data_IF_068081023650
#
_entry.id   IF_068081023650
#
_cell.length_a   1.000
_cell.length_b   1.000
_cell.length_c   1.000
_cell.angle_alpha   90.00
_cell.angle_beta   90.00
_cell.angle_gamma   90.00
#
_symmetry.space_group_name_H-M   'P 1'
#
loop_
_entity.id
_entity.type
_entity.pdbx_description
1 polymer ?
#
# COMPACT_ATOMS: atom_id res chain seq x y z
N UNK A 1 26.17 -25.01 0.68
CA UNK A 1 27.09 -24.01 -0.69
C UNK A 1 25.79 -24.19 -1.64
N UNK A 2 23.92 -23.79 -1.41
CA UNK A 2 23.77 -24.10 -2.51
C UNK A 2 23.89 -23.10 -3.65
N UNK A 3 23.86 -23.68 -4.76
CA UNK A 3 23.76 -23.27 -6.33
C UNK A 3 22.98 -22.37 -6.25
N UNK A 4 23.55 -20.61 -6.29
CA UNK A 4 22.32 -19.84 -6.69
C UNK A 4 21.70 -19.35 -7.92
N UNK A 5 20.54 -19.40 -8.16
CA UNK A 5 20.13 -20.01 -9.52
C UNK A 5 20.31 -18.99 -10.39
N UNK A 6 20.68 -18.93 -11.76
CA UNK A 6 20.99 -18.36 -12.76
C UNK A 6 20.39 -17.51 -13.41
N UNK A 7 19.06 -17.54 -13.03
CA UNK A 7 18.54 -16.09 -13.59
C UNK A 7 17.88 -14.76 -12.63
N UNK A 8 19.21 -14.66 -11.50
CA UNK A 8 18.92 -13.37 -11.07
C UNK A 8 19.19 -12.29 -12.21
N UNK A 9 17.78 -11.03 -11.98
CA UNK A 9 18.30 -9.73 -12.45
C UNK A 9 19.24 -9.10 -12.98
N UNK A 10 20.03 -8.60 -13.23
CA UNK A 10 21.69 -7.86 -13.23
C UNK A 10 20.74 -6.56 -12.96
N UNK A 11 21.27 -5.53 -11.93
CA UNK A 11 21.26 -4.76 -10.90
C UNK A 11 21.27 -3.62 -11.44
N UNK A 12 21.74 -3.84 -13.11
CA UNK A 12 21.77 -2.32 -13.82
C UNK A 12 20.13 -2.01 -14.75
N UNK A 13 19.51 -3.68 -15.06
CA UNK A 13 18.69 -3.70 -15.77
C UNK A 13 17.31 -4.00 -15.32
N UNK A 14 17.41 -4.05 -14.47
CA UNK A 14 15.72 -4.45 -13.26
C UNK A 14 15.42 -3.14 -13.57
N UNK A 15 13.71 -3.27 -13.70
CA UNK A 15 12.95 -4.91 -13.82
C UNK A 15 13.35 -5.04 -15.40
N UNK A 16 13.91 -4.69 -16.26
CA UNK A 16 13.73 -4.65 -17.55
C UNK A 16 12.78 -4.24 -18.98
N UNK A 17 12.30 -3.43 -18.00
CA UNK A 17 10.70 -2.96 -18.73
C UNK A 17 10.43 -1.61 -18.05
N UNK A 18 9.22 -1.34 -18.71
CA UNK A 18 8.74 0.57 -18.60
C UNK A 18 7.60 0.28 -17.65
N UNK A 19 7.09 -1.21 -17.33
CA UNK A 19 5.50 -1.69 -17.30
C UNK A 19 4.84 -0.89 -18.40
N UNK A 20 3.57 0.54 -16.98
CA UNK A 20 2.78 0.97 -18.06
C UNK A 20 3.32 2.07 -18.40
N UNK A 21 4.36 2.65 -18.43
CA UNK A 21 4.99 3.94 -18.59
C UNK A 21 3.87 4.03 -20.04
N UNK A 22 3.78 5.62 -20.33
CA UNK A 22 3.27 6.34 -21.21
C UNK A 22 1.72 5.43 -21.64
N UNK A 23 1.18 4.27 -21.00
CA UNK A 23 -0.08 3.77 -20.94
C UNK A 23 -0.86 4.77 -20.91
N UNK A 24 -1.12 5.81 -19.99
CA UNK A 24 -1.84 6.85 -20.06
C UNK A 24 -1.60 8.43 -20.01
N UNK A 25 -2.48 9.06 -20.75
CA UNK A 25 -2.19 10.37 -20.65
C UNK A 25 -1.70 11.66 -19.06
N UNK A 26 -2.28 10.85 -17.79
CA UNK A 26 -2.46 11.58 -16.85
C UNK A 26 -1.65 10.44 -15.75
N UNK A 27 -1.30 11.22 -14.58
CA UNK A 27 -0.91 10.51 -13.42
C UNK A 27 -1.65 9.74 -12.59
N UNK A 28 -3.13 8.80 -12.70
CA UNK A 28 -3.26 7.86 -12.55
C UNK A 28 -3.28 6.75 -12.23
N UNK A 29 -2.12 6.28 -13.22
CA UNK A 29 -1.35 4.34 -13.55
C UNK A 29 -2.79 4.17 -13.39
N UNK A 30 -2.33 2.73 -13.33
CA UNK A 30 -4.26 1.87 -13.20
C UNK A 30 -5.09 1.99 -12.11
N UNK A 31 -5.15 3.06 -12.00
CA UNK A 31 -7.15 3.81 -11.04
C UNK A 31 -7.56 3.74 -12.68
N UNK A 32 -6.60 4.49 -13.68
CA UNK A 32 -7.63 4.32 -15.31
C UNK A 32 -8.37 2.89 -15.54
N UNK A 33 -7.93 1.95 -14.81
CA UNK A 33 -8.68 0.97 -14.92
C UNK A 33 -10.11 0.59 -14.26
N UNK A 34 -10.34 1.72 -12.70
CA UNK A 34 -11.72 1.84 -12.41
C UNK A 34 -12.29 2.97 -12.80
N UNK A 35 -13.38 2.13 -14.10
CA UNK A 35 -14.33 3.46 -14.84
C UNK A 35 -15.55 3.02 -13.96
N UNK A 36 -16.82 3.71 -14.59
CA UNK A 36 -17.94 3.23 -14.47
C UNK A 36 -18.51 1.84 -14.31
N UNK A 37 -18.13 1.17 -15.62
CA UNK A 37 -18.66 0.17 -16.12
C UNK A 37 -17.99 -0.81 -14.47
N UNK A 38 -16.70 -0.38 -14.22
CA UNK A 38 -16.18 -1.77 -13.24
C UNK A 38 -16.64 -0.97 -11.84
N UNK A 39 -16.97 0.17 -11.26
CA UNK A 39 -17.64 0.02 -10.05
C UNK A 39 -18.90 -0.46 -10.26
N UNK A 40 -19.79 -0.67 -11.22
CA UNK A 40 -20.98 -0.93 -11.64
C UNK A 40 -20.65 -2.67 -11.16
N UNK A 41 -19.70 -3.10 -11.69
CA UNK A 41 -19.93 -4.51 -11.24
C UNK A 41 -18.85 -4.56 -9.98
N UNK A 42 -17.94 -3.88 -9.69
CA UNK A 42 -18.22 -3.96 -7.70
C UNK A 42 -19.50 -4.19 -6.83
N UNK A 43 -20.10 -2.93 -7.41
CA UNK A 43 -21.19 -3.03 -6.67
C UNK A 43 -22.21 -3.94 -6.79
N UNK A 44 -22.20 -4.57 -7.71
CA UNK A 44 -23.39 -6.04 -7.56
C UNK A 44 -22.76 -7.05 -7.43
N UNK A 45 -21.45 -7.02 -6.42
CA UNK A 45 -21.12 -7.78 -5.53
C UNK A 45 -21.59 -7.76 -4.39
N UNK A 46 -22.60 -7.04 -3.73
CA UNK A 46 -23.32 -6.44 -2.71
C UNK A 46 -24.64 -7.47 -2.59
N UNK A 47 -24.84 -8.27 -1.27
CA UNK A 47 -25.61 -9.09 -1.42
C UNK A 47 -26.44 -9.02 0.23
N UNK A 48 -25.53 -8.55 1.28
CA UNK A 48 -26.00 -8.91 2.48
C UNK A 48 -26.14 -7.01 2.79
N UNK A 49 -25.50 -6.27 2.35
CA UNK A 49 -25.09 -4.64 2.67
C UNK A 49 -24.32 -4.89 3.93
N UNK A 50 -23.76 -5.86 4.30
CA UNK A 50 -22.78 -5.60 5.41
C UNK A 50 -21.08 -4.79 5.21
N UNK A 51 -21.37 -3.29 6.21
CA UNK A 51 -19.71 -2.99 5.96
C UNK A 51 -18.97 -3.05 6.71
N UNK A 52 -17.37 -3.91 6.29
CA UNK A 52 -16.60 -4.26 7.40
C UNK A 52 -15.34 -3.17 7.36
N UNK A 53 -14.83 -2.67 8.17
CA UNK A 53 -13.99 -1.85 7.91
C UNK A 53 -12.74 -2.54 8.20
N UNK A 54 -11.75 -2.60 7.05
CA UNK A 54 -10.42 -2.98 6.52
C UNK A 54 -9.26 -2.34 7.27
N UNK A 55 -9.35 -1.18 7.88
CA UNK A 55 -8.62 -0.09 7.68
C UNK A 55 -8.71 -0.36 9.61
N UNK A 56 -7.17 -0.32 10.44
CA UNK A 56 -6.80 -0.25 11.81
C UNK A 56 -7.23 0.91 12.52
N UNK A 57 -7.50 0.75 13.30
CA UNK A 57 -7.94 2.37 14.42
C UNK A 57 -6.74 3.09 14.66
N UNK A 58 -6.86 4.47 14.23
CA UNK A 58 -6.03 5.52 14.26
C UNK A 58 -6.36 5.65 15.73
N UNK A 59 -5.21 5.34 16.51
CA UNK A 59 -4.53 5.51 17.81
C UNK A 59 -2.99 6.27 17.93
N UNK A 60 -3.38 6.97 19.48
CA UNK A 60 -2.25 7.36 20.16
C UNK A 60 -1.13 6.19 20.87
N UNK A 61 -2.00 4.85 20.65
CA UNK A 61 -1.39 3.79 21.50
C UNK A 61 -0.15 3.77 20.88
N UNK A 62 0.76 3.47 21.34
CA UNK A 62 2.63 3.08 21.09
C UNK A 62 2.33 2.20 19.66
N UNK A 63 2.97 3.44 19.09
CA UNK A 63 3.63 2.92 17.44
C UNK A 63 4.80 2.02 17.80
N UNK A 64 4.49 0.91 16.79
CA UNK A 64 5.51 0.28 16.47
C UNK A 64 7.35 1.17 16.31
N UNK A 65 7.70 1.01 17.51
CA UNK A 65 9.07 1.89 17.36
C UNK A 65 9.29 3.59 17.69
N UNK A 66 8.66 3.86 18.78
CA UNK A 66 9.15 5.38 18.81
C UNK A 66 9.11 6.53 17.98
N UNK A 67 7.74 6.26 17.14
CA UNK A 67 7.69 7.44 15.92
C UNK A 67 6.31 7.70 16.24
N UNK A 68 6.12 8.63 16.75
CA UNK A 68 4.91 9.54 16.80
C UNK A 68 3.77 9.56 15.44
N UNK A 69 3.21 8.70 15.16
CA UNK A 69 2.39 8.11 13.96
C UNK A 69 0.76 9.12 14.29
N UNK A 70 0.93 9.57 14.72
CA UNK A 70 -0.75 10.15 15.65
C UNK A 70 -0.71 10.72 16.49
N UNK A 71 -1.14 12.11 16.89
CA UNK A 71 -1.19 13.30 17.46
C UNK A 71 -2.33 13.63 17.48
N UNK A 72 -3.37 14.09 19.01
CA UNK A 72 -4.54 14.71 18.85
C UNK A 72 -4.20 15.57 20.32
N UNK A 73 -5.13 16.54 19.81
CA UNK A 73 -5.48 17.57 20.80
C UNK A 73 -6.64 18.26 20.90
N UNK A 74 -7.29 18.44 21.77
CA UNK A 74 -8.78 19.04 21.97
C UNK A 74 -8.29 20.77 21.58
N UNK A 75 -8.96 21.54 21.06
CA UNK A 75 -8.72 22.40 20.82
C UNK A 75 -10.00 23.11 21.72
N UNK A 76 -10.88 22.82 21.86
CA UNK A 76 -12.27 23.16 23.15
C UNK A 76 -13.24 22.19 22.94
N UNK A 77 -13.79 21.79 24.22
CA UNK A 77 -14.75 20.92 24.45
C UNK A 77 -15.77 21.91 25.42
N UNK A 78 -16.77 21.79 25.08
CA UNK A 78 -17.94 22.36 25.70
C UNK A 78 -17.83 23.66 26.10
N UNK A 79 -18.40 24.38 27.05
CA UNK A 79 -18.50 25.72 27.14
C UNK A 79 -17.74 26.42 27.90
N UNK A 80 -16.29 26.09 27.57
CA UNK A 80 -15.23 26.91 29.11
C UNK A 80 -15.00 27.78 28.47
N UNK A 81 -15.26 28.29 27.12
CA UNK A 81 -14.83 29.93 26.95
C UNK A 81 -16.09 30.54 26.38
N UNK A 82 -16.90 30.05 27.10
CA UNK A 82 -18.36 30.80 26.60
C UNK A 82 -19.17 31.73 27.91
N UNK A 83 -19.26 32.81 27.58
CA UNK A 83 -19.93 33.85 29.28
C UNK A 83 -21.37 32.79 29.53
N UNK A 84 -22.04 32.53 30.56
CA UNK A 84 -23.00 31.24 31.21
C UNK A 84 -24.35 32.08 30.07
N UNK A 85 -24.25 33.45 29.70
CA UNK A 85 -25.15 34.04 29.31
C UNK A 85 -25.86 33.52 27.85
N UNK A 86 -24.66 33.27 26.77
CA UNK A 86 -24.43 32.79 25.88
C UNK A 86 -24.27 31.00 25.19
N UNK A 87 -24.89 30.87 26.16
CA UNK A 87 -24.77 29.24 26.15
C UNK A 87 -26.13 28.79 25.32
N UNK A 88 -26.48 29.26 24.45
CA UNK A 88 -27.10 28.62 23.13
C UNK A 88 -26.67 27.38 22.48
N UNK A 89 -25.59 27.02 22.10
CA UNK A 89 -25.01 25.86 21.76
C UNK A 89 -23.48 25.41 22.29
N UNK A 90 -23.28 23.94 22.11
CA UNK A 90 -21.74 23.82 22.78
C UNK A 90 -21.44 23.07 21.68
N UNK A 91 -19.89 23.01 21.82
CA UNK A 91 -19.10 22.34 20.71
C UNK A 91 -18.07 21.89 20.83
N UNK A 92 -17.16 21.15 20.32
CA UNK A 92 -15.89 20.97 20.40
C UNK A 92 -14.95 20.66 18.95
N UNK A 93 -13.94 20.84 19.32
CA UNK A 93 -13.15 21.02 18.17
C UNK A 93 -11.59 20.47 18.54
N UNK A 94 -11.02 19.60 17.54
CA UNK A 94 -9.50 19.00 17.55
C UNK A 94 -8.94 19.46 16.47
N UNK A 95 -7.99 19.02 16.93
CA UNK A 95 -6.37 18.79 15.68
C UNK A 95 -5.83 17.78 15.96
N UNK A 96 -5.92 16.92 14.61
CA UNK A 96 -4.66 15.96 14.62
C UNK A 96 -3.45 16.15 13.51
N UNK A 97 -2.78 15.50 13.85
CA UNK A 97 -1.64 15.33 13.19
C UNK A 97 -1.26 13.69 12.88
N UNK A 98 -0.77 13.40 11.79
CA UNK A 98 -0.45 12.08 11.28
C UNK A 98 0.66 11.48 10.65
N UNK A 99 1.90 10.90 10.69
CA UNK A 99 2.40 10.21 9.78
C UNK A 99 1.37 9.29 9.09
N UNK A 100 1.53 9.47 7.58
CA UNK A 100 0.70 8.43 6.83
C UNK A 100 1.76 7.08 6.45
N UNK A 101 2.89 7.38 6.12
CA UNK A 101 3.44 6.04 5.76
C UNK A 101 4.24 5.66 6.84
N UNK A 102 4.08 4.05 6.28
CA UNK A 102 4.74 3.56 7.69
C UNK A 102 3.90 2.04 8.38
N UNK A 103 4.19 1.51 9.46
CA UNK A 103 3.93 0.04 9.40
C UNK A 103 2.35 0.30 10.66
N UNK A 104 2.05 1.24 10.77
CA UNK A 104 0.97 2.13 11.62
C UNK A 104 -0.45 2.00 11.20
N UNK A 105 -0.18 3.10 10.21
CA UNK A 105 -1.65 3.57 9.49
C UNK A 105 -2.04 2.65 8.57
N UNK A 106 -3.34 2.18 8.29
CA UNK A 106 -4.16 1.87 7.24
C UNK A 106 -3.83 3.21 6.21
N UNK A 107 -3.34 2.99 4.82
CA UNK A 107 -2.63 4.17 3.92
C UNK A 107 -2.82 3.67 2.70
N UNK A 108 -3.08 4.62 1.51
CA UNK A 108 -2.72 4.44 0.38
C UNK A 108 -1.75 5.36 -0.20
N UNK A 109 -0.67 4.63 -1.11
CA UNK A 109 0.46 5.33 -1.31
C UNK A 109 -0.03 6.12 -2.58
N UNK A 110 0.97 7.38 -3.22
CA UNK A 110 0.82 7.40 -4.38
C UNK A 110 2.08 7.53 -5.22
N UNK A 111 1.65 7.78 -6.45
CA UNK A 111 2.86 7.42 -7.23
C UNK A 111 4.12 8.46 -7.05
N UNK A 112 3.66 9.28 -6.47
CA UNK A 112 5.16 10.29 -5.99
C UNK A 112 5.83 9.27 -4.81
N UNK A 113 5.33 8.32 -4.88
CA UNK A 113 5.94 8.02 -3.37
C UNK A 113 6.97 7.19 -3.06
N UNK A 114 7.66 6.39 -4.06
CA UNK A 114 9.12 5.86 -4.85
C UNK A 114 9.32 6.30 -6.09
N UNK A 115 10.27 6.28 -6.06
CA UNK A 115 11.49 6.84 -7.39
C UNK A 115 12.08 5.75 -7.34
N UNK A 116 12.54 5.34 -8.64
CA UNK A 116 13.84 4.04 -9.08
C UNK A 116 14.58 4.96 -10.23
N UNK A 117 15.87 4.76 -9.97
CA UNK A 117 17.22 5.18 -11.09
C UNK A 117 16.78 6.37 -11.24
N UNK A 118 16.61 7.53 -10.27
CA UNK A 118 16.06 8.82 -10.91
C UNK A 118 14.75 9.31 -11.17
N UNK A 119 13.91 8.11 -11.87
CA UNK A 119 12.76 8.28 -12.45
C UNK A 119 11.78 7.94 -11.26
N UNK A 120 10.60 8.26 -11.69
CA UNK A 120 8.93 8.17 -11.18
C UNK A 120 8.27 7.46 -12.20
N UNK A 121 6.88 7.15 -12.11
CA UNK A 121 5.87 7.06 -12.91
C UNK A 121 6.10 7.40 -14.33
N UNK A 122 5.78 7.18 -15.43
CA UNK A 122 6.63 7.41 -16.68
C UNK A 122 7.47 7.84 -16.59
N UNK A 123 8.53 7.64 -16.30
CA UNK A 123 9.95 7.86 -16.45
C UNK A 123 10.19 9.24 -16.38
N UNK A 124 9.38 10.18 -15.58
CA UNK A 124 9.66 11.45 -15.22
C UNK A 124 10.88 11.44 -14.84
N UNK A 125 11.63 12.84 -13.91
CA UNK A 125 12.43 12.50 -13.02
C UNK A 125 12.08 12.96 -11.80
N UNK A 126 12.36 11.94 -11.18
CA UNK A 126 11.72 12.20 -9.80
C UNK A 126 11.86 13.34 -9.16
N UNK A 127 13.22 14.09 -9.24
CA UNK A 127 13.23 14.90 -8.62
C UNK A 127 12.49 16.59 -8.42
N UNK A 128 11.83 16.49 -10.00
CA UNK A 128 10.35 17.17 -10.77
C UNK A 128 9.33 16.64 -9.79
N UNK A 129 9.02 15.26 -9.67
CA UNK A 129 7.63 14.85 -9.43
C UNK A 129 7.45 15.51 -7.83
N UNK A 130 8.74 15.42 -6.94
CA UNK A 130 8.36 16.18 -5.42
C UNK A 130 9.39 16.65 -4.85
N UNK A 131 8.94 17.56 -4.14
CA UNK A 131 9.84 18.18 -3.26
C UNK A 131 9.76 18.60 -2.13
N UNK A 132 10.53 19.03 -1.33
CA UNK A 132 10.52 19.19 0.25
C UNK A 132 9.85 20.59 0.26
N UNK A 133 10.59 21.62 -0.51
CA UNK A 133 9.28 23.06 -0.50
C UNK A 133 8.19 22.98 -1.16
N UNK A 134 7.71 22.54 -2.42
CA UNK A 134 6.83 22.68 -2.90
C UNK A 134 6.18 21.75 -3.12
N UNK A 135 6.47 20.26 -2.19
CA UNK A 135 5.33 19.26 -2.03
C UNK A 135 5.59 18.01 -3.56
N UNK A 136 4.22 17.54 -3.48
CA UNK A 136 4.04 16.71 -4.58
C UNK A 136 3.69 17.30 -5.91
N UNK A 137 4.13 17.40 -7.21
CA UNK A 137 3.80 18.49 -8.13
C UNK A 137 2.65 17.10 -9.06
N UNK A 138 3.50 16.11 -9.31
CA UNK A 138 2.60 15.15 -9.81
C UNK A 138 2.42 13.72 -9.32
N UNK A 139 1.72 13.26 -9.77
CA UNK A 139 1.52 11.56 -9.20
C UNK A 139 1.08 11.64 -7.36
N UNK A 140 0.15 12.92 -7.55
CA UNK A 140 -0.39 13.25 -6.13
C UNK A 140 -1.33 12.18 -5.44
N UNK A 141 -1.75 11.95 -4.49
CA UNK A 141 -2.76 11.30 -3.87
C UNK A 141 -3.98 11.28 -4.55
N UNK A 142 -3.86 12.76 -4.32
CA UNK A 142 -5.53 13.63 -4.37
C UNK A 142 -5.96 13.49 -5.72
N UNK A 143 -5.48 13.32 -6.95
CA UNK A 143 -5.79 12.52 -8.50
C UNK A 143 -6.42 11.30 -7.89
N UNK A 144 -6.36 10.67 -7.02
CA UNK A 144 -7.01 9.42 -6.76
C UNK A 144 -8.64 9.52 -6.61
N UNK A 145 -8.95 10.42 -6.37
CA UNK A 145 -10.40 11.40 -5.62
C UNK A 145 -11.24 10.16 -5.00
N UNK A 146 -12.07 9.13 -5.39
CA UNK A 146 -12.87 7.93 -4.80
C UNK A 146 -12.74 6.92 -5.06
N UNK A 147 -12.37 5.36 -4.66
CA UNK A 147 -12.27 4.32 -5.23
C UNK A 147 -12.57 3.37 -5.19
N UNK A 148 -13.83 2.89 -6.07
CA UNK A 148 -14.99 2.08 -5.94
C UNK A 148 -15.01 0.95 -6.96
N UNK A 149 -14.77 -0.21 -6.57
CA UNK A 149 -14.27 -1.44 -7.17
C UNK A 149 -14.71 -2.95 -6.59
N UNK A 150 -14.65 -3.86 -7.66
CA UNK A 150 -14.92 -5.29 -6.70
C UNK A 150 -13.40 -5.05 -6.07
N UNK A 151 -13.54 -5.69 -5.05
CA UNK A 151 -12.36 -6.61 -4.27
C UNK A 151 -12.13 -7.99 -4.07
N UNK A 152 -10.87 -8.38 -4.64
CA UNK A 152 -10.67 -10.25 -4.48
C UNK A 152 -9.55 -10.48 -3.62
N UNK A 153 -10.61 -11.52 -2.55
CA UNK A 153 -9.58 -11.81 -1.57
C UNK A 153 -8.70 -13.02 -2.16
N UNK A 154 -7.41 -12.69 -1.55
CA UNK A 154 -6.35 -13.53 -1.96
C UNK A 154 -5.86 -13.92 -0.45
N UNK A 155 -6.46 -14.81 0.49
CA UNK A 155 -6.15 -15.57 1.68
C UNK A 155 -5.32 -16.46 1.47
N UNK A 156 -3.88 -15.95 1.48
CA UNK A 156 -2.37 -16.73 1.49
C UNK A 156 -2.57 -17.88 2.71
N UNK A 157 -2.84 -17.46 3.86
CA UNK A 157 -2.51 -18.23 5.35
C UNK A 157 -3.86 -19.39 4.60
N UNK A 158 -4.76 -19.12 4.52
CA UNK A 158 -6.08 -19.78 4.43
C UNK A 158 -5.67 -20.94 3.20
N UNK A 159 -4.95 -20.56 2.16
CA UNK A 159 -4.48 -21.84 1.32
C UNK A 159 -3.56 -22.63 1.63
N UNK A 160 -2.38 -22.05 2.75
CA UNK A 160 -1.56 -22.69 3.51
C UNK A 160 -2.26 -23.92 4.40
N UNK A 161 -3.48 -23.35 4.81
CA UNK A 161 -3.58 -24.41 5.65
C UNK A 161 -3.20 -23.33 7.32
N UNK A 162 -2.77 -22.07 7.04
CA UNK A 162 -2.17 -21.60 8.52
C UNK A 162 -3.17 -20.25 8.99
N UNK A 163 -2.66 -20.30 10.26
CA UNK A 163 -3.71 -18.57 10.58
C UNK A 163 -2.61 -17.33 9.87
N UNK A 164 -1.60 -17.14 9.52
CA UNK A 164 -0.74 -16.32 9.60
C UNK A 164 0.53 -16.82 8.73
N UNK A 165 1.21 -15.97 8.25
CA UNK A 165 2.01 -15.87 7.19
C UNK A 165 4.09 -15.46 8.56
N UNK A 166 4.18 -16.42 8.88
CA UNK A 166 5.49 -15.65 9.48
C UNK A 166 6.04 -14.50 9.63
N UNK A 167 6.91 -14.03 10.12
CA UNK A 167 7.53 -12.88 9.75
C UNK A 167 8.62 -12.90 8.59
N UNK A 168 8.69 -12.69 7.24
CA UNK A 168 9.56 -12.51 6.64
C UNK A 168 9.35 -13.68 5.39
N UNK A 169 8.09 -14.06 5.29
CA UNK A 169 7.53 -15.27 4.60
C UNK A 169 6.48 -14.16 3.73
N UNK A 170 6.29 -14.77 2.11
CA UNK A 170 5.69 -13.44 1.75
C UNK A 170 4.65 -14.88 0.76
N UNK A 171 3.22 -14.09 -0.16
CA UNK A 171 3.02 -14.54 -0.89
C UNK A 171 3.52 -15.30 -2.10
N UNK A 172 3.39 -16.40 -2.63
CA UNK A 172 4.30 -16.95 -3.69
C UNK A 172 3.82 -16.45 -5.12
N UNK A 173 4.61 -16.26 -6.13
CA UNK A 173 4.09 -16.51 -7.47
C UNK A 173 2.99 -17.46 -7.96
N UNK A 174 3.23 -18.85 -7.41
CA UNK A 174 2.45 -19.65 -7.85
C UNK A 174 1.16 -19.58 -7.36
N UNK A 175 0.83 -19.28 -6.08
CA UNK A 175 -0.28 -18.94 -5.18
C UNK A 175 -1.19 -17.95 -6.11
N UNK A 176 -0.51 -16.63 -6.12
CA UNK A 176 -1.24 -15.69 -6.72
C UNK A 176 -1.53 -16.17 -8.31
N UNK A 177 -0.91 -16.62 -9.09
CA UNK A 177 -0.84 -17.16 -10.81
C UNK A 177 -2.14 -17.96 -10.13
N UNK A 178 -2.36 -19.35 -9.69
CA UNK A 178 -3.24 -20.14 -8.94
C UNK A 178 -4.70 -19.58 -9.09
N UNK A 179 -5.11 -17.92 -8.90
CA UNK A 179 -6.63 -17.27 -8.42
C UNK A 179 -6.34 -16.47 -9.65
N UNK A 180 -5.15 -16.57 -10.39
CA UNK A 180 -5.38 -15.00 -11.27
C UNK A 180 -6.38 -15.10 -12.48
N UNK A 181 -6.95 -16.13 -12.88
CA UNK A 181 -7.86 -16.21 -13.62
C UNK A 181 -9.34 -15.87 -12.81
N UNK A 182 -9.32 -15.55 -11.62
CA UNK A 182 -10.55 -14.49 -11.14
C UNK A 182 -10.58 -13.21 -10.96
N UNK A 183 -9.36 -12.69 -11.31
CA UNK A 183 -9.26 -10.94 -11.56
C UNK A 183 -9.76 -10.40 -12.89
N UNK A 184 -10.42 -9.58 -12.50
CA UNK A 184 -10.89 -8.65 -14.40
C UNK A 184 -9.92 -7.62 -14.31
N UNK A 185 -9.90 -6.84 -15.15
CA UNK A 185 -9.62 -5.68 -15.56
C UNK A 185 -10.03 -4.65 -14.09
N UNK A 186 -9.25 -3.72 -13.14
CA UNK A 186 -10.13 -2.71 -12.89
C UNK A 186 -10.34 -3.39 -11.15
N UNK A 187 -9.97 -4.57 -10.68
CA UNK A 187 -10.38 -5.01 -9.75
C UNK A 187 -9.37 -4.96 -8.74
N UNK A 188 -9.70 -5.02 -7.41
CA UNK A 188 -8.41 -5.18 -6.18
C UNK A 188 -7.84 -5.81 -5.89
N UNK A 189 -6.83 -6.34 -6.01
CA UNK A 189 -6.22 -7.55 -5.27
C UNK A 189 -6.16 -7.23 -4.01
N UNK A 190 -6.80 -7.80 -3.02
CA UNK A 190 -6.54 -7.84 -1.35
C UNK A 190 -5.78 -9.13 -1.30
N UNK A 191 -4.42 -9.32 -0.87
CA UNK A 191 -3.49 -9.99 -0.13
C UNK A 191 -3.74 -9.81 1.31
N UNK A 192 -3.85 -11.16 1.63
CA UNK A 192 -4.11 -11.37 3.20
C UNK A 192 -2.89 -12.46 3.80
N UNK A 193 -1.93 -11.40 4.11
CA UNK A 193 -0.76 -12.32 5.30
C UNK A 193 -1.25 -12.72 6.61
N UNK A 194 -2.19 -12.38 6.90
CA UNK A 194 -2.42 -12.85 8.53
C UNK A 194 -1.27 -11.32 9.61
N UNK A 195 -0.76 -10.80 8.94
CA UNK A 195 0.25 -9.75 9.66
C UNK A 195 -0.50 -8.78 11.16
N UNK A 196 -1.56 -9.15 11.00
CA UNK A 196 -2.33 -8.82 12.26
C UNK A 196 -2.59 -9.36 13.58
N UNK A 197 -2.48 -11.01 13.00
CA UNK A 197 -2.12 -12.35 14.07
C UNK A 197 -0.50 -12.36 14.51
N UNK A 198 -0.10 -12.14 13.58
CA UNK A 198 1.66 -12.21 14.07
C UNK A 198 2.00 -11.11 12.89
N UNK A 199 2.74 -9.89 14.16
CA UNK A 199 2.84 -8.59 13.70
C UNK A 199 4.50 -8.79 13.73
N UNK A 200 5.24 -8.54 12.76
CA UNK A 200 6.34 -8.38 11.84
C UNK A 200 7.75 -7.95 13.29
N UNK A 201 8.48 -8.20 13.20
CA UNK A 201 9.96 -7.83 13.99
C UNK A 201 10.23 -6.26 13.51
N UNK A 202 10.41 -5.67 14.74
CA UNK A 202 10.52 -4.05 14.22
C UNK A 202 12.32 -4.33 13.61
N UNK A 203 12.92 -3.06 13.21
CA UNK A 203 14.48 -3.13 13.08
C UNK A 203 14.70 -3.45 14.75
N UNK A 204 16.36 -3.57 14.91
CA UNK A 204 17.12 -3.37 15.76
C UNK A 204 18.19 -3.16 15.96
N UNK A 205 18.73 -1.84 17.07
CA UNK A 205 20.18 -1.65 16.42
C UNK A 205 21.28 -2.27 16.75
N UNK A 206 20.85 -3.02 16.40
CA UNK A 206 22.28 -4.47 16.61
C UNK A 206 22.34 -5.03 14.83
N UNK A 207 21.67 -4.54 14.19
CA UNK A 207 21.58 -5.15 12.49
C UNK A 207 20.50 -5.33 11.91
N UNK A 208 19.06 -5.76 12.34
CA UNK A 208 18.25 -5.63 11.81
C UNK A 208 17.56 -4.27 10.82
N UNK A 209 18.35 -3.36 10.40
CA UNK A 209 17.45 -1.82 10.44
C UNK A 209 16.43 -2.18 9.86
N UNK A 210 15.48 -2.87 9.03
CA UNK A 210 14.67 -2.78 8.67
C UNK A 210 13.54 -3.80 9.04
N UNK A 211 13.68 -4.29 9.73
CA UNK A 211 12.82 -5.64 10.60
C UNK A 211 12.87 -6.75 9.87
N UNK A 212 11.79 -7.59 10.64
CA UNK A 212 11.68 -8.67 9.23
C UNK A 212 9.85 -8.69 9.33
N UNK A 213 9.58 -8.57 7.97
CA UNK A 213 8.52 -8.52 7.94
C UNK A 213 7.40 -9.60 6.78
N UNK A 214 6.52 -10.07 6.68
CA UNK A 214 5.69 -10.54 5.80
C UNK A 214 5.02 -9.67 4.43
N UNK A 215 5.22 -10.07 3.99
CA UNK A 215 4.59 -9.63 2.35
C UNK A 215 4.35 -10.26 1.23
N UNK A 216 4.92 -9.94 -0.02
CA UNK A 216 4.35 -10.86 -1.39
C UNK A 216 5.87 -10.64 -2.20
N UNK A 217 6.10 -11.45 -2.74
CA UNK A 217 7.00 -11.78 -3.50
C UNK A 217 7.02 -10.96 -5.10
N UNK A 218 8.14 -10.25 -5.18
CA UNK A 218 7.75 -8.91 -6.37
C UNK A 218 7.06 -9.57 -7.75
N UNK A 219 7.66 -10.84 -8.07
CA UNK A 219 6.66 -11.07 -9.46
C UNK A 219 5.32 -11.46 -9.49
N UNK A 220 5.03 -11.81 -7.80
CA UNK A 220 3.16 -11.40 -7.69
C UNK A 220 2.92 -9.94 -9.06
N UNK A 221 3.37 -9.05 -8.60
CA UNK A 221 2.97 -7.87 -8.94
C UNK A 221 2.99 -7.94 -10.51
N UNK A 222 3.61 -8.31 -10.94
CA UNK A 222 3.37 -8.80 -12.81
C UNK A 222 2.99 -9.89 -12.97
N UNK A 223 2.10 -10.48 -12.30
CA UNK A 223 1.27 -11.56 -12.56
C UNK A 223 0.12 -10.93 -12.56
N UNK A 224 -0.37 -9.38 -11.58
CA UNK A 224 -1.35 -9.22 -11.06
C UNK A 224 -1.46 -8.23 -12.18
N UNK A 225 -0.25 -7.30 -12.48
CA UNK A 225 -0.13 -6.10 -13.73
C UNK A 225 -1.11 -6.80 -15.09
N UNK A 226 -0.90 -7.75 -15.53
CA UNK A 226 -1.02 -8.80 -16.49
C UNK A 226 -2.66 -9.10 -16.67
N UNK A 227 -3.07 -9.01 -15.48
CA UNK A 227 -4.60 -9.13 -15.20
C UNK A 227 -5.16 -7.87 -15.30
N UNK A 228 -4.39 -6.40 -15.46
CA UNK A 228 -5.22 -5.20 -15.61
C UNK A 228 -6.06 -5.07 -14.02
N UNK A 229 -5.40 -5.16 -13.24
CA UNK A 229 -6.07 -5.18 -11.75
C UNK A 229 -5.99 -3.00 -11.91
N UNK A 230 -6.30 -2.75 -10.78
CA UNK A 230 -6.69 -1.43 -10.50
C UNK A 230 -5.85 -1.08 -9.41
N UNK A 231 -5.85 -2.47 -8.11
CA UNK A 231 -4.87 -1.54 -6.73
C UNK A 231 -4.96 -2.90 -6.05
N UNK A 232 -3.45 -2.65 -5.78
CA UNK A 232 -3.22 -4.32 -4.46
C UNK A 232 -3.25 -3.32 -3.32
N UNK A 233 -3.85 -4.44 -2.26
CA UNK A 233 -3.88 -4.07 -0.85
C UNK A 233 -3.26 -5.28 -0.36
N UNK A 234 -2.89 -4.89 1.15
CA UNK A 234 -2.27 -5.75 1.87
C UNK A 234 -2.51 -5.64 3.18
N UNK A 235 -2.65 -6.93 4.20
CA UNK A 235 -2.73 -6.62 5.74
C UNK A 235 -1.41 -6.14 6.64
N UNK A 236 -0.24 -6.33 5.09
CA UNK A 236 1.14 -6.12 5.57
C UNK A 236 2.13 -4.62 5.15
N UNK A 237 3.02 -4.92 4.88
CA UNK A 237 3.93 -3.72 4.54
C UNK A 237 4.15 -4.04 3.05
N UNK A 238 3.56 -4.38 2.31
CA UNK A 238 3.36 -4.36 0.57
C UNK A 238 4.61 -5.61 0.65
N UNK A 239 5.83 -5.17 0.86
CA UNK A 239 6.85 -5.69 0.75
C UNK A 239 7.29 -6.53 1.88
N UNK A 240 7.67 -8.07 1.72
CA UNK A 240 8.62 -8.63 2.37
C UNK A 240 9.96 -8.38 2.83
N UNK A 241 10.40 -8.61 4.36
CA UNK A 241 11.82 -8.22 4.80
C UNK A 241 12.31 -9.29 5.40
N UNK A 242 12.92 -10.30 5.03
CA UNK A 242 14.29 -9.34 3.33
C UNK A 242 13.46 -10.31 2.50
N UNK A 243 12.95 -9.14 1.58
CA UNK A 243 12.64 -9.18 0.35
C UNK A 243 13.95 -10.21 -0.56
N UNK A 244 13.24 -11.20 -1.59
CA UNK A 244 14.21 -11.46 -2.20
C UNK A 244 15.01 -11.03 -3.46
N UNK A 245 14.67 -9.87 -3.78
CA UNK A 245 15.09 -8.96 -4.62
C UNK A 245 15.72 -7.91 -3.94
N UNK A 246 16.11 -7.73 -2.45
CA UNK A 246 16.47 -6.80 -1.81
C UNK A 246 17.91 -6.38 -1.64
N UNK A 247 18.61 -7.50 -2.10
CA UNK A 247 20.10 -6.98 -3.08
C UNK A 247 20.08 -5.82 -4.12
N UNK A 248 18.77 -6.09 -5.17
CA UNK A 248 18.85 -5.32 -6.14
C UNK A 248 18.33 -3.52 -5.52
N UNK A 249 17.09 -3.74 -4.68
CA UNK A 249 16.23 -2.78 -4.72
C UNK A 249 15.76 -3.11 -3.22
N UNK A 250 15.11 -2.06 -2.27
CA UNK A 250 14.92 -1.60 -1.02
C UNK A 250 13.73 -2.73 -1.11
N UNK A 251 12.97 -1.94 -1.73
CA UNK A 251 11.62 -2.02 -1.46
C UNK A 251 10.75 -2.26 -3.33
N UNK A 252 10.82 -3.92 -3.40
CA UNK A 252 10.87 -4.43 -4.70
C UNK A 252 9.81 -4.15 -5.38
N UNK A 253 8.56 -4.17 -4.21
CA UNK A 253 7.04 -4.26 -4.67
C UNK A 253 6.51 -2.99 -4.73
N UNK A 254 7.02 -2.28 -3.94
CA UNK A 254 6.59 -0.41 -3.99
C UNK A 254 7.19 -0.32 -5.04
N UNK A 255 8.18 -0.60 -5.34
CA UNK A 255 9.18 -0.24 -6.60
C UNK A 255 7.95 -0.74 -8.15
N UNK A 256 7.90 -1.70 -8.51
CA UNK A 256 6.98 -1.81 -9.48
C UNK A 256 5.89 -1.49 -9.12
N UNK A 257 4.89 -1.57 -8.59
CA UNK A 257 3.82 -0.34 -8.25
C UNK A 257 3.76 0.39 -8.18
N UNK A 258 4.97 1.59 -8.08
CA UNK A 258 4.21 2.74 -7.93
C UNK A 258 5.22 3.46 -8.90
N UNK A 259 6.24 2.83 -9.64
CA UNK A 259 7.12 3.53 -10.51
C UNK A 259 6.90 3.07 -11.72
N UNK A 260 6.75 1.36 -11.96
CA UNK A 260 6.41 0.64 -13.00
C UNK A 260 5.44 0.59 -13.52
N UNK A 261 4.26 0.07 -12.74
CA UNK A 261 3.12 0.32 -13.07
C UNK A 261 1.97 0.96 -12.73
N UNK A 262 2.34 1.66 -12.06
CA UNK A 262 1.29 2.61 -11.67
C UNK A 262 -0.26 2.54 -11.23
#
# INVERSE_FOLDING_TARGET
MNELNVNEPNLNDWPGHTGNWNRWPNDLGTLNLVTPETTLRGVQTIESGHVISCSRPVTDREPIRNSVCFEHEMLNAGAWDLEPERMESLNSADKVSMRTHGMVNTHLDALAHVGHNGKGFNGVDFNTMVTKEDGVKRGAIDNARGIVTRGVLIDIPRMRGVSHLEPGEYAEPEEIASVADALLPGDAAVIRTGATLAPGIPPTDTGNRHGIWQGVHPECVEILAKRDIGLLATDSAGDAFPSPYGHIVRSPVHTLCLTYYG
#
